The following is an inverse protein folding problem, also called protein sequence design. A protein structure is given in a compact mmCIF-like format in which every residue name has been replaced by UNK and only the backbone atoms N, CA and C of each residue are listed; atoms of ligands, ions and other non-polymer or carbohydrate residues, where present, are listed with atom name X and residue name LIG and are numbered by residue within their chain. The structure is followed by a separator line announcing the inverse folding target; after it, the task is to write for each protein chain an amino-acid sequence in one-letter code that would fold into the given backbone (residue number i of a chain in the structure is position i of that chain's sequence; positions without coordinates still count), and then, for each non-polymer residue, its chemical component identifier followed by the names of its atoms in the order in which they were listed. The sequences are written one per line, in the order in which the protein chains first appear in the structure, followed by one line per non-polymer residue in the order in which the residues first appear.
data_IF_660004275442
#
_entry.id   IF_660004275442
#
_cell.length_a   1.000
_cell.length_b   1.000
_cell.length_c   1.000
_cell.angle_alpha   90.00
_cell.angle_beta   90.00
_cell.angle_gamma   90.00
#
_symmetry.space_group_name_H-M   'P 1'
#
loop_
_entity.id
_entity.type
_entity.pdbx_description
1 polymer ?
#
# COMPACT_ATOMS: atom_id res chain seq x y z
N UNK A 1 -11.31 3.76 -1.72
CA UNK A 1 -11.99 3.19 -0.09
C UNK A 1 -12.12 4.64 1.03
N UNK A 2 -11.09 5.25 0.92
CA UNK A 2 -11.15 7.13 1.43
C UNK A 2 -12.40 7.49 1.47
N UNK A 3 -13.03 7.70 0.09
CA UNK A 3 -14.13 8.56 -0.41
C UNK A 3 -15.32 7.87 0.30
N UNK A 4 -15.72 6.91 0.34
CA UNK A 4 -17.05 6.19 0.87
C UNK A 4 -16.73 6.67 2.33
N UNK A 5 -15.82 6.67 2.93
CA UNK A 5 -15.94 6.65 4.42
C UNK A 5 -15.98 7.96 4.60
N UNK A 6 -15.98 8.75 4.00
CA UNK A 6 -15.70 10.50 4.18
C UNK A 6 -16.85 11.11 4.87
N UNK A 7 -17.98 10.64 4.24
CA UNK A 7 -19.41 10.86 5.24
C UNK A 7 -19.72 10.80 6.60
N UNK A 8 -18.88 9.35 6.66
CA UNK A 8 -19.47 8.54 8.37
C UNK A 8 -18.39 9.81 9.34
N UNK A 9 -16.98 10.17 8.55
CA UNK A 9 -16.04 11.25 10.07
C UNK A 9 -16.41 12.49 9.76
N UNK A 10 -17.02 13.10 8.77
CA UNK A 10 -17.17 14.14 8.45
C UNK A 10 -16.36 15.24 7.96
N UNK A 11 -15.78 14.71 6.45
CA UNK A 11 -14.53 14.57 5.85
C UNK A 11 -15.09 14.90 4.46
N UNK A 12 -15.07 15.68 3.37
CA UNK A 12 -14.98 16.01 2.49
C UNK A 12 -14.95 15.09 1.28
N UNK A 13 -16.11 14.43 0.82
CA UNK A 13 -15.76 13.02 -0.36
C UNK A 13 -15.22 13.38 -1.54
N UNK A 14 -15.43 14.85 -2.10
CA UNK A 14 -14.32 14.80 -3.40
C UNK A 14 -12.83 15.00 -2.89
N UNK A 15 -12.10 16.04 -1.61
CA UNK A 15 -11.13 15.90 -0.77
C UNK A 15 -10.71 14.22 -0.63
N UNK A 16 -11.57 13.63 -0.02
CA UNK A 16 -11.29 12.60 0.67
C UNK A 16 -10.64 11.79 -1.12
N UNK A 17 -11.41 11.56 -2.00
CA UNK A 17 -11.70 11.02 -3.42
C UNK A 17 -10.00 11.09 -4.39
N UNK A 18 -9.90 12.63 -4.31
CA UNK A 18 -8.86 13.11 -4.54
C UNK A 18 -7.24 13.05 -3.89
N UNK A 19 -7.44 12.83 -2.63
CA UNK A 19 -5.91 12.51 -2.04
C UNK A 19 -6.20 10.99 -2.27
N UNK A 20 -6.91 10.33 -1.99
CA UNK A 20 -7.45 8.73 -2.21
C UNK A 20 -6.61 8.32 -3.37
N UNK A 21 -6.29 8.82 -4.89
CA UNK A 21 -6.40 9.08 -5.49
C UNK A 21 -4.47 9.42 -6.16
N UNK A 22 -4.13 10.78 -5.34
CA UNK A 22 -2.87 11.15 -5.81
C UNK A 22 -2.09 10.29 -4.47
N UNK A 23 -2.60 10.04 -3.61
CA UNK A 23 -1.30 9.69 -2.38
C UNK A 23 -0.09 9.04 -2.70
N UNK A 24 -0.25 8.04 -4.12
CA UNK A 24 0.67 6.96 -4.41
C UNK A 24 1.40 7.56 -5.78
N UNK A 25 0.98 8.84 -6.38
CA UNK A 25 1.30 9.31 -7.31
C UNK A 25 2.88 9.55 -8.01
N UNK A 26 3.18 8.23 -8.18
CA UNK A 26 4.74 8.39 -8.19
C UNK A 26 5.23 8.15 -9.51
N UNK A 27 5.57 9.00 -10.39
CA UNK A 27 5.98 8.67 -12.18
C UNK A 27 6.90 7.99 -11.88
N UNK A 28 7.98 7.74 -11.26
CA UNK A 28 8.92 7.02 -11.03
C UNK A 28 8.74 5.60 -10.03
N UNK A 29 9.32 4.46 -11.33
CA UNK A 29 8.88 2.82 -10.49
C UNK A 29 10.11 3.21 -9.85
N UNK A 30 9.92 2.91 -8.07
CA UNK A 30 10.56 2.86 -6.92
C UNK A 30 10.58 1.11 -7.10
N UNK A 31 10.26 0.53 -7.67
CA UNK A 31 10.37 -1.32 -7.53
C UNK A 31 11.31 -1.56 -8.31
N UNK A 32 12.13 -1.03 -9.19
CA UNK A 32 13.22 -0.94 -9.74
C UNK A 32 14.81 -1.16 -9.03
N UNK A 33 15.13 -2.38 -8.68
CA UNK A 33 16.14 -2.85 -7.69
C UNK A 33 17.74 -1.76 -7.49
N UNK A 34 18.11 -0.80 -8.68
CA UNK A 34 18.94 0.32 -8.79
C UNK A 34 18.75 1.12 -7.95
N UNK A 35 19.47 0.64 -6.64
CA UNK A 35 19.75 1.72 -5.56
C UNK A 35 20.47 2.61 -5.37
N UNK A 36 20.91 2.76 -7.04
CA UNK A 36 21.74 4.15 -7.40
C UNK A 36 20.42 5.32 -7.39
N UNK A 37 19.72 4.85 -8.07
CA UNK A 37 18.25 6.05 -8.01
C UNK A 37 17.93 6.82 -6.87
N UNK A 38 17.96 6.63 -5.96
CA UNK A 38 17.52 6.49 -4.56
C UNK A 38 17.97 7.27 -3.59
N UNK A 39 19.66 7.42 -3.76
CA UNK A 39 20.71 7.52 -2.73
C UNK A 39 20.58 7.32 -1.55
N UNK A 40 20.22 5.84 -1.23
CA UNK A 40 19.84 5.13 0.48
C UNK A 40 18.71 5.96 0.80
N UNK A 41 17.92 6.41 0.40
CA UNK A 41 16.89 7.22 1.18
C UNK A 41 15.49 6.11 0.96
N UNK A 42 15.33 6.00 2.23
CA UNK A 42 13.94 4.79 2.14
C UNK A 42 12.45 5.27 1.40
N UNK A 43 11.82 4.28 0.78
CA UNK A 43 10.69 4.82 -0.16
C UNK A 43 9.75 5.46 0.43
N UNK A 44 9.28 4.78 1.85
CA UNK A 44 8.11 5.50 2.83
C UNK A 44 8.72 7.00 3.46
N UNK A 45 9.81 7.79 3.24
CA UNK A 45 10.09 8.82 3.51
C UNK A 45 9.60 10.38 2.37
N UNK A 46 10.12 9.78 1.14
CA UNK A 46 10.26 10.17 0.19
C UNK A 46 8.47 10.17 -1.21
N UNK A 47 8.29 9.30 -0.81
CA UNK A 47 7.43 8.90 -2.20
C UNK A 47 6.00 10.16 -2.01
N UNK A 48 5.76 10.24 -0.75
CA UNK A 48 4.20 11.13 0.02
C UNK A 48 5.19 12.69 -0.61
N UNK A 49 6.12 13.05 -0.63
CA UNK A 49 6.92 14.72 -1.40
C UNK A 49 6.47 14.36 -2.44
N UNK A 50 7.27 13.48 -3.21
CA UNK A 50 7.08 13.26 -4.65
C UNK A 50 5.96 12.80 -5.52
N UNK A 51 5.01 12.33 -4.60
CA UNK A 51 3.11 12.41 -4.99
C UNK A 51 2.62 13.35 -4.90
N UNK A 52 3.10 14.46 -3.79
CA UNK A 52 2.53 15.83 -3.90
C UNK A 52 3.29 16.41 -5.09
N UNK A 53 4.41 16.47 -5.55
CA UNK A 53 4.82 17.47 -6.52
C UNK A 53 4.75 16.87 -7.96
N UNK A 54 4.52 15.56 -8.22
CA UNK A 54 4.55 14.94 -9.37
C UNK A 54 2.91 15.79 -9.65
N UNK A 55 1.42 15.70 -8.56
CA UNK A 55 0.08 15.59 -8.74
C UNK A 55 0.22 17.68 -9.11
N UNK A 56 0.93 18.06 -8.25
CA UNK A 56 1.07 19.90 -8.79
C UNK A 56 1.29 19.75 -10.40
N UNK A 57 2.66 19.07 -10.59
CA UNK A 57 3.09 19.45 -12.19
C UNK A 57 2.27 19.11 -12.84
N UNK A 58 1.47 17.73 -12.88
CA UNK A 58 0.02 17.43 -13.45
C UNK A 58 -0.90 18.85 -13.56
N UNK A 59 -0.83 19.52 -13.27
CA UNK A 59 -1.63 20.39 -12.55
C UNK A 59 -3.15 20.20 -11.76
N UNK A 60 -2.83 19.49 -10.68
CA UNK A 60 -3.42 19.20 -9.64
C UNK A 60 -3.63 20.35 -8.73
N UNK A 61 -4.61 21.16 -8.25
CA UNK A 61 -4.52 21.70 -7.03
C UNK A 61 -4.84 21.43 -6.07
N UNK A 62 -4.10 21.26 -5.03
CA UNK A 62 -4.45 20.34 -4.14
C UNK A 62 -4.29 21.77 -2.66
N UNK A 63 -5.12 21.44 -2.19
CA UNK A 63 -5.34 22.91 -0.42
C UNK A 63 -4.31 21.94 0.37
N UNK A 64 -3.77 23.00 1.42
CA UNK A 64 -2.67 23.06 2.40
C UNK A 64 -3.37 21.45 2.94
N UNK A 65 -4.51 21.74 3.28
CA UNK A 65 -5.23 19.99 4.06
C UNK A 65 -4.92 18.71 3.59
N UNK A 66 -5.19 18.66 1.91
CA UNK A 66 -4.41 17.94 1.17
C UNK A 66 -3.30 17.40 1.01
N UNK A 67 -2.22 18.04 1.27
CA UNK A 67 -1.11 18.13 0.59
C UNK A 67 -0.36 17.26 2.28
N UNK A 68 -0.80 18.22 3.08
CA UNK A 68 -0.73 17.69 4.53
C UNK A 68 -1.05 16.11 4.93
N UNK A 69 -2.19 15.82 4.35
CA UNK A 69 -3.00 14.16 4.38
C UNK A 69 -1.64 13.37 3.70
N UNK A 70 -1.83 13.53 2.21
CA UNK A 70 -0.43 12.63 1.79
C UNK A 70 0.34 13.01 2.54
N UNK A 71 1.17 14.00 2.65
CA UNK A 71 2.54 14.01 3.39
C UNK A 71 1.94 12.86 4.68
N UNK A 72 1.64 12.43 5.27
CA UNK A 72 1.63 12.01 6.80
C UNK A 72 0.87 10.53 6.46
N UNK A 73 0.35 10.07 4.96
CA UNK A 73 -0.42 8.83 4.60
C UNK A 73 0.29 7.90 5.39
N UNK A 74 1.99 7.77 5.12
CA UNK A 74 2.84 6.82 5.77
C UNK A 74 2.93 6.10 6.56
N UNK A 75 2.64 7.02 7.52
CA UNK A 75 2.20 6.47 9.32
C UNK A 75 1.49 5.19 9.50
N UNK A 76 2.76 4.76 10.63
CA UNK A 76 3.53 5.00 11.11
C UNK A 76 5.39 4.53 10.76
N UNK A 77 5.32 4.37 9.37
CA UNK A 77 6.55 3.82 8.84
C UNK A 77 7.44 5.54 8.16
N UNK A 78 6.70 6.51 7.91
CA UNK A 78 7.19 7.76 7.87
C UNK A 78 7.11 8.45 9.46
N UNK A 79 7.91 9.56 9.88
CA UNK A 79 7.74 10.83 10.77
C UNK A 79 6.70 10.97 11.13
N UNK A 80 5.87 11.53 10.08
CA UNK A 80 4.94 12.44 9.61
C UNK A 80 3.80 11.95 10.21
N UNK A 81 3.10 12.53 11.43
CA UNK A 81 1.81 11.96 11.79
C UNK A 81 0.61 13.17 11.34
N UNK A 82 -0.43 12.33 11.33
CA UNK A 82 -1.87 12.77 10.38
C UNK A 82 -2.18 13.45 11.84
N UNK A 83 -2.25 14.71 11.35
CA UNK A 83 -3.13 15.64 11.80
C UNK A 83 -4.48 16.07 11.85
N UNK A 84 -5.11 15.59 10.91
CA UNK A 84 -5.98 16.28 10.13
C UNK A 84 -7.08 14.98 10.03
N UNK A 85 -8.58 14.64 9.77
CA UNK A 85 -9.65 13.38 9.85
C UNK A 85 -8.73 12.69 8.43
N UNK A 86 -8.82 14.02 7.47
CA UNK A 86 -8.76 13.60 6.16
C UNK A 86 -7.36 12.64 6.10
N UNK A 87 -6.34 13.16 6.72
CA UNK A 87 -4.69 12.27 6.82
C UNK A 87 -5.17 11.38 7.71
N UNK A 88 -5.96 11.49 8.84
CA UNK A 88 -6.12 9.81 9.35
C UNK A 88 -6.93 8.46 8.59
N UNK A 89 -8.13 9.42 7.59
CA UNK A 89 -8.84 8.42 6.70
C UNK A 89 -8.17 7.79 5.69
N UNK A 90 -7.05 8.71 5.62
CA UNK A 90 -6.11 7.93 4.13
C UNK A 90 -5.18 7.50 4.48
N UNK A 91 -4.60 7.64 5.81
CA UNK A 91 -3.43 6.38 6.58
C UNK A 91 -4.14 4.88 6.39
N UNK A 92 -5.27 5.23 7.38
CA UNK A 92 -6.66 4.01 7.86
C UNK A 92 -6.81 3.49 6.13
N UNK A 93 -6.52 4.05 5.06
CA UNK A 93 -7.70 3.22 4.02
C UNK A 93 -6.37 2.66 3.34
N UNK A 94 -5.26 3.44 3.59
CA UNK A 94 -4.10 2.74 2.75
C UNK A 94 -3.96 1.43 3.52
N UNK A 95 -3.71 1.45 4.65
CA UNK A 95 -3.30 0.35 5.58
C UNK A 95 -3.98 -1.18 5.24
N UNK A 96 -5.82 -0.40 5.54
CA UNK A 96 -6.75 -1.35 5.29
C UNK A 96 -6.23 -2.27 3.86
N UNK A 97 -6.38 -1.70 3.29
CA UNK A 97 -6.03 -2.39 1.57
C UNK A 97 -4.42 -2.91 1.78
N UNK A 98 -3.42 -2.33 1.62
CA UNK A 98 -2.65 -3.09 2.23
C UNK A 98 -2.56 -4.59 2.92
N UNK A 99 -3.10 -4.14 4.22
CA UNK A 99 -3.12 -5.39 5.25
C UNK A 99 -4.42 -6.52 4.29
N UNK A 100 -5.24 -6.32 3.45
CA UNK A 100 -6.37 -7.31 3.01
C UNK A 100 -5.74 -7.52 2.11
N UNK A 101 -4.61 -7.17 1.24
CA UNK A 101 -3.77 -7.52 0.08
C UNK A 101 -2.57 -8.97 0.59
N UNK A 102 -2.16 -8.64 1.63
CA UNK A 102 -1.33 -9.00 2.19
C UNK A 102 -1.68 -10.44 2.83
N UNK A 103 -3.13 -10.51 3.96
CA UNK A 103 -3.71 -11.50 3.83
C UNK A 103 -4.40 -12.73 2.78
N UNK A 104 -4.67 -11.67 1.94
CA UNK A 104 -4.79 -12.61 0.77
C UNK A 104 -3.69 -13.61 -0.29
N UNK A 105 -2.43 -12.86 -0.28
CA UNK A 105 -1.09 -13.29 -0.41
C UNK A 105 -0.65 -14.34 -0.05
N UNK A 106 -1.20 -14.21 1.80
CA UNK A 106 -0.77 -15.17 2.64
C UNK A 106 -1.64 -16.72 2.98
N UNK A 107 -2.98 -16.24 2.36
CA UNK A 107 -3.03 -17.37 1.80
C UNK A 107 -3.16 -17.98 0.86
N UNK A 108 -2.68 -17.73 -0.41
CA UNK A 108 -2.63 -18.18 -1.62
C UNK A 108 -1.26 -19.00 -1.25
N UNK A 109 -0.42 -18.42 -0.92
CA UNK A 109 0.86 -18.46 -0.79
C UNK A 109 1.17 -20.57 0.58
N UNK A 110 0.33 -20.25 1.39
CA UNK A 110 -0.62 -21.59 2.18
C UNK A 110 -1.22 -22.74 1.76
N UNK A 111 -2.23 -21.84 0.51
CA UNK A 111 -2.82 -23.04 -0.20
C UNK A 111 -1.37 -23.72 -0.71
N UNK A 112 -0.84 -23.02 -1.48
CA UNK A 112 0.20 -23.53 -2.65
C UNK A 112 1.38 -24.74 -1.50
N UNK A 113 1.81 -24.30 -0.16
CA UNK A 113 2.55 -25.05 0.65
C UNK A 113 2.11 -26.28 0.88
N UNK A 114 0.47 -25.93 0.87
CA UNK A 114 -0.05 -27.54 1.78
C UNK A 114 -0.27 -28.44 0.33
N UNK A 115 -0.48 -27.82 -0.60
CA UNK A 115 -0.60 -28.76 -1.91
C UNK A 115 0.77 -29.04 -2.47
N UNK A 116 1.61 -28.41 -2.28
CA UNK A 116 2.97 -28.72 -2.23
C UNK A 116 3.52 -30.35 -0.93
N UNK A 117 3.03 -30.09 0.18
CA UNK A 117 3.54 -30.81 1.06
C UNK A 117 2.22 -31.98 0.45
N UNK A 118 0.82 -32.00 0.41
CA UNK A 118 0.18 -32.95 -0.21
C UNK A 118 1.07 -34.08 -1.08
N UNK A 119 1.66 -33.67 -2.31
CA UNK A 119 1.96 -33.94 -3.62
C UNK A 119 3.24 -34.61 -3.04
N UNK A 120 3.96 -34.21 -1.81
CA UNK A 120 5.05 -35.10 -1.57
C UNK A 120 4.93 -36.54 -0.45
N UNK A 121 3.75 -36.45 -0.21
CA UNK A 121 3.52 -37.49 0.50
C UNK A 121 2.44 -38.26 -0.48
N UNK A 122 2.37 -37.82 -1.68
CA UNK A 122 1.37 -38.98 -2.29
C UNK A 122 2.75 -39.47 -2.96
N UNK A 123 3.89 -38.55 -3.23
CA UNK A 123 4.58 -39.46 -3.88
C UNK A 123 5.50 -40.62 -2.82
N UNK A 124 5.50 -40.26 -1.73
CA UNK A 124 5.90 -40.95 -0.37
C UNK A 124 5.19 -42.78 -0.73
N UNK A 125 3.81 -42.65 -0.48
CA UNK A 125 2.74 -43.52 -0.73
C UNK A 125 2.93 -44.53 -1.87
N UNK A 126 2.85 -43.88 -3.27
CA UNK A 126 3.76 -44.61 -4.29
C UNK A 126 4.72 -45.59 -4.58
N UNK A 127 5.71 -44.56 -3.66
CA UNK A 127 7.50 -45.36 -3.73
C UNK A 127 7.01 -46.75 -2.57
N UNK A 128 6.64 -46.46 -1.40
CA UNK A 128 6.38 -47.41 -0.50
C UNK A 128 5.49 -48.42 -1.05
N UNK A 129 4.40 -48.38 -1.67
CA UNK A 129 3.61 -49.29 -2.49
C UNK A 129 4.30 -49.83 -3.65
N UNK A 130 5.36 -49.44 -4.19
CA UNK A 130 5.79 -50.46 -5.17
C UNK A 130 7.20 -50.79 -4.79
N UNK A 131 7.95 -50.95 -3.45
CA UNK A 131 9.13 -52.13 -2.74
C UNK A 131 7.94 -52.90 -1.70
N UNK A 132 6.86 -53.31 -2.24
CA UNK A 132 6.11 -54.49 -1.70
C UNK A 132 5.74 -55.58 -3.08
#
# INVERSE_FOLDING_TARGET
MAAALAPFVGVDAESAARVGLLHDFCLIDYHQTDKTIHDGRWYCFYHPEDAVENAEAEGFYLSYKEKRAIWSHMFPLSTSIPTSRLGYLLTLSDKTVAAQESFANAVEAWVHFCFLLNRGRLRVARVVRRKH
#
